data_IF_446423031170
#
_entry.id   IF_446423031170
#
_cell.length_a   1.000
_cell.length_b   1.000
_cell.length_c   1.000
_cell.angle_alpha   90.00
_cell.angle_beta   90.00
_cell.angle_gamma   90.00
#
_symmetry.space_group_name_H-M   'P 1'
#
loop_
_entity.id
_entity.type
_entity.pdbx_description
1 polymer ?
#
# COMPACT_ATOMS: atom_id res chain seq x y z
N UNK A 1 -6.90 16.01 -19.90
CA UNK A 1 -5.69 15.25 -19.44
C UNK A 1 -5.43 14.69 -18.06
N UNK A 2 -5.22 13.36 -17.29
CA UNK A 2 -4.89 13.06 -16.29
C UNK A 2 -3.51 13.32 -15.98
N UNK A 3 -3.87 14.57 -14.97
CA UNK A 3 -2.47 15.20 -14.78
C UNK A 3 -1.57 14.27 -13.32
N UNK A 4 -0.16 14.39 -13.16
CA UNK A 4 0.12 13.93 -11.84
C UNK A 4 -0.47 15.09 -11.00
N UNK A 5 -0.22 14.52 -9.45
CA UNK A 5 -0.73 15.03 -8.27
C UNK A 5 0.21 15.12 -7.07
N UNK A 6 0.58 15.77 -6.77
CA UNK A 6 1.89 15.65 -5.41
C UNK A 6 0.61 16.37 -4.04
N UNK A 7 1.46 16.48 -2.67
CA UNK A 7 0.45 16.60 -1.86
C UNK A 7 0.15 18.54 -2.14
N UNK A 8 -0.36 19.05 -1.51
CA UNK A 8 -0.75 20.27 -1.69
C UNK A 8 0.48 21.28 -0.06
N UNK A 9 0.39 20.76 0.98
CA UNK A 9 1.58 21.53 1.90
C UNK A 9 1.96 20.17 2.45
N UNK A 10 2.94 20.27 3.33
CA UNK A 10 3.29 19.34 4.21
C UNK A 10 2.85 19.09 5.63
N UNK A 11 3.11 18.21 5.95
CA UNK A 11 1.82 16.92 7.27
C UNK A 11 3.33 16.40 8.00
N UNK A 12 2.97 16.35 9.02
CA UNK A 12 3.95 15.67 9.58
C UNK A 12 3.13 14.78 10.89
N UNK A 13 3.32 13.94 11.55
CA UNK A 13 3.49 13.12 12.36
C UNK A 13 4.64 12.01 13.01
N UNK A 14 3.51 11.79 14.18
CA UNK A 14 4.59 10.48 14.96
C UNK A 14 3.92 9.39 15.16
N UNK A 15 4.78 8.33 15.40
CA UNK A 15 4.35 7.46 15.73
C UNK A 15 5.55 6.02 16.12
N UNK A 16 5.11 4.62 15.84
CA UNK A 16 6.71 3.64 16.40
C UNK A 16 6.41 2.99 14.68
N UNK A 17 7.85 2.38 15.08
CA UNK A 17 8.37 1.59 14.00
C UNK A 17 8.05 0.05 14.84
N UNK A 18 7.27 -0.81 13.85
CA UNK A 18 6.91 -2.25 13.90
C UNK A 18 7.64 -2.95 14.40
N UNK A 19 8.51 -3.07 13.71
CA UNK A 19 10.07 -4.17 13.94
C UNK A 19 10.97 -3.55 15.04
N UNK A 20 11.26 -2.26 14.31
CA UNK A 20 12.52 -1.77 15.19
C UNK A 20 11.47 -0.93 16.89
N UNK A 21 10.73 -1.01 16.85
CA UNK A 21 10.17 -0.36 18.43
C UNK A 21 10.67 1.13 18.36
N UNK A 22 11.26 1.82 17.46
CA UNK A 22 11.85 3.19 17.77
C UNK A 22 10.90 4.21 17.39
N UNK A 23 10.71 4.86 17.73
CA UNK A 23 9.72 6.20 17.58
C UNK A 23 10.40 6.59 16.46
N UNK A 24 9.52 7.13 15.48
CA UNK A 24 9.64 7.74 14.27
C UNK A 24 8.82 9.21 14.01
N UNK A 25 9.18 10.23 13.41
CA UNK A 25 8.35 11.41 13.33
C UNK A 25 8.53 11.15 11.61
N UNK A 26 7.59 11.22 11.38
CA UNK A 26 7.43 11.16 9.92
C UNK A 26 7.01 12.28 8.80
N UNK A 27 7.26 13.18 7.90
CA UNK A 27 7.02 14.26 7.42
C UNK A 27 6.80 13.84 5.86
N UNK A 28 5.24 13.79 5.56
CA UNK A 28 4.89 13.95 3.77
C UNK A 28 5.16 15.27 3.47
N UNK A 29 5.82 15.39 1.99
CA UNK A 29 6.19 16.79 1.47
C UNK A 29 5.72 17.02 -0.36
N UNK A 30 5.33 18.34 -0.61
CA UNK A 30 5.23 18.27 -1.62
C UNK A 30 6.56 18.06 -2.68
N UNK A 31 6.34 16.89 -3.69
CA UNK A 31 7.80 17.06 -4.98
C UNK A 31 6.90 17.75 -6.14
N UNK A 32 7.95 18.05 -7.16
CA UNK A 32 8.11 18.26 -8.35
C UNK A 32 7.81 17.02 -8.93
N UNK A 33 7.20 17.46 -10.23
CA UNK A 33 6.37 16.69 -11.74
C UNK A 33 7.80 15.74 -11.68
N UNK A 34 7.21 14.59 -12.28
CA UNK A 34 8.67 13.29 -12.71
C UNK A 34 9.38 12.95 -11.36
N UNK A 35 9.45 13.35 -10.36
CA UNK A 35 10.16 13.07 -9.15
C UNK A 35 10.18 11.82 -8.38
N UNK A 36 8.51 11.28 -8.64
CA UNK A 36 8.08 10.13 -7.94
C UNK A 36 8.09 9.66 -6.33
N UNK A 37 7.43 8.90 -5.41
CA UNK A 37 8.00 9.01 -4.46
C UNK A 37 9.43 8.52 -3.99
N UNK A 38 9.92 9.79 -3.18
CA UNK A 38 11.13 9.37 -2.49
C UNK A 38 11.21 9.49 -1.10
N UNK A 39 11.91 8.20 -0.41
CA UNK A 39 12.33 8.33 1.12
C UNK A 39 13.55 8.92 1.34
N UNK A 40 13.70 9.82 2.66
CA UNK A 40 14.70 10.38 2.90
C UNK A 40 14.87 11.05 4.39
N UNK A 41 16.35 9.37 4.71
CA UNK A 41 16.71 9.58 6.01
C UNK A 41 17.30 10.97 6.65
N UNK A 42 16.36 12.39 7.03
CA UNK A 42 16.88 13.15 7.93
C UNK A 42 17.92 13.28 9.06
N UNK A 43 18.26 11.70 9.79
CA UNK A 43 19.15 11.64 10.35
C UNK A 43 20.40 10.94 9.75
N UNK A 44 20.14 11.30 7.99
CA UNK A 44 21.31 10.49 8.04
C UNK A 44 22.38 11.48 6.65
N UNK A 45 21.84 12.76 6.67
CA UNK A 45 22.03 13.56 5.66
C UNK A 45 21.56 13.55 4.14
N UNK A 46 20.47 13.47 4.42
CA UNK A 46 19.39 14.10 3.10
C UNK A 46 19.62 13.39 2.14
N UNK A 47 20.32 11.81 2.37
CA UNK A 47 20.21 11.33 0.94
C UNK A 47 18.91 10.35 0.73
N UNK A 48 18.13 10.05 -0.26
CA UNK A 48 16.68 10.02 -0.81
C UNK A 48 16.92 8.69 -1.72
N UNK A 49 16.11 7.61 -1.22
CA UNK A 49 15.85 6.59 -1.65
C UNK A 49 14.71 6.99 -2.54
N UNK A 50 14.40 6.53 -3.88
CA UNK A 50 13.51 6.48 -4.67
C UNK A 50 12.71 4.69 -4.46
N UNK A 51 11.08 5.32 -4.55
CA UNK A 51 10.34 4.10 -3.98
C UNK A 51 10.19 3.35 -5.41
N UNK A 52 11.55 2.56 -5.73
CA UNK A 52 11.27 1.54 -7.09
C UNK A 52 11.89 0.35 -6.75
N UNK A 53 11.49 -0.54 -7.48
CA UNK A 53 11.85 -2.14 -7.41
C UNK A 53 13.47 -2.22 -7.56
N UNK A 54 14.19 -1.93 -8.13
CA UNK A 54 15.65 -1.61 -8.28
C UNK A 54 16.32 -1.19 -7.13
N UNK A 55 15.54 -0.26 -6.14
CA UNK A 55 16.39 -0.13 -4.74
C UNK A 55 15.67 -0.91 -3.90
N UNK A 56 15.12 -2.24 -3.91
CA UNK A 56 14.23 -3.41 -2.88
C UNK A 56 15.58 -4.08 -2.67
N UNK A 57 15.84 -3.98 -0.99
CA UNK A 57 16.98 -4.33 -0.39
C UNK A 57 16.95 -5.73 0.50
N UNK A 58 16.00 -5.50 0.61
CA UNK A 58 15.41 -6.53 2.09
C UNK A 58 14.04 -6.82 2.26
N UNK A 59 13.58 -8.16 2.94
CA UNK A 59 12.15 -8.08 2.80
C UNK A 59 12.01 -9.24 4.28
N UNK A 60 12.18 -8.49 5.30
CA UNK A 60 12.04 -9.19 6.15
C UNK A 60 10.57 -8.94 7.01
N UNK A 61 9.64 -9.86 6.83
CA UNK A 61 8.36 -9.53 7.09
C UNK A 61 7.11 -8.40 6.80
N UNK A 62 7.93 -7.11 6.08
CA UNK A 62 8.09 -6.03 5.25
C UNK A 62 9.04 -5.56 4.21
N UNK A 63 8.19 -4.84 3.48
CA UNK A 63 9.43 -4.38 2.38
C UNK A 63 10.36 -3.33 2.54
N UNK A 64 11.33 -3.89 2.39
CA UNK A 64 12.57 -2.63 2.48
C UNK A 64 13.37 -2.01 1.53
N UNK A 65 13.38 -0.70 1.28
CA UNK A 65 14.55 0.09 0.07
C UNK A 65 15.77 0.76 0.90
N UNK A 66 16.84 0.20 -0.26
CA UNK A 66 18.24 0.82 -0.01
C UNK A 66 18.72 1.11 -1.18
N UNK A 67 19.48 2.23 -0.41
CA UNK A 67 19.68 3.04 -1.44
C UNK A 67 21.70 3.61 -0.70
N UNK A 68 23.00 3.11 -1.30
CA UNK A 68 23.93 3.63 -0.82
C UNK A 68 24.32 2.56 0.47
N UNK A 69 24.58 3.77 1.44
CA UNK A 69 23.94 3.49 3.35
C UNK A 69 22.86 3.62 3.98
N UNK A 70 22.10 3.97 2.89
CA UNK A 70 20.58 4.60 3.67
C UNK A 70 19.78 3.11 3.19
N UNK A 71 19.17 2.98 4.28
CA UNK A 71 17.89 2.19 4.82
C UNK A 71 16.60 2.49 5.00
N UNK A 72 15.45 2.15 4.48
CA UNK A 72 14.03 2.67 4.49
C UNK A 72 13.19 1.32 4.94
N UNK A 73 12.33 0.75 5.67
CA UNK A 73 11.85 -0.35 5.98
C UNK A 73 10.45 0.36 6.19
N UNK A 74 9.53 -1.09 5.77
CA UNK A 74 7.66 -0.75 5.75
C UNK A 74 7.21 -0.10 5.33
N UNK A 75 7.42 -0.04 3.75
CA UNK A 75 6.99 1.08 3.36
C UNK A 75 5.80 1.05 2.69
N UNK A 76 4.96 -0.52 2.41
CA UNK A 76 4.06 -0.71 2.10
C UNK A 76 2.99 -0.01 1.80
N UNK A 77 1.98 -0.07 3.54
CA UNK A 77 1.47 0.78 3.78
C UNK A 77 0.76 2.15 3.39
N UNK A 78 2.46 3.05 3.61
CA UNK A 78 2.10 4.49 2.72
C UNK A 78 2.36 4.37 1.61
N UNK A 79 3.07 3.13 0.65
CA UNK A 79 2.83 3.28 -0.82
C UNK A 79 1.43 3.13 -0.97
N UNK A 80 0.87 2.22 -0.42
CA UNK A 80 -0.72 1.95 -1.11
C UNK A 80 -1.65 3.06 -1.11
N UNK A 81 -1.45 3.88 -0.27
CA UNK A 81 -2.13 4.86 0.42
C UNK A 81 -1.98 5.62 -0.97
N UNK A 82 -0.75 5.89 -0.54
CA UNK A 82 -0.32 6.72 -2.12
C UNK A 82 -0.75 6.73 -3.52
N UNK A 83 -0.86 5.37 -3.80
CA UNK A 83 -0.71 5.25 -5.35
C UNK A 83 -2.86 5.14 -5.44
N UNK A 84 -3.17 4.69 -4.29
CA UNK A 84 -4.62 4.51 -4.34
C UNK A 84 -5.46 5.99 -4.23
N UNK A 85 -4.67 7.05 -3.39
CA UNK A 85 -5.59 8.57 -3.87
C UNK A 85 -4.69 8.84 -4.52
N UNK A 86 -3.82 8.40 -5.33
CA UNK A 86 -3.42 9.03 -6.48
C UNK A 86 -2.22 9.88 -6.67
N UNK A 87 -1.33 9.95 -5.76
CA UNK A 87 -0.31 10.80 -5.25
C UNK A 87 0.75 10.32 -6.10
N UNK A 88 1.43 10.82 -7.03
CA UNK A 88 2.20 10.30 -8.16
C UNK A 88 3.86 10.91 -7.49
N UNK A 89 3.58 12.28 -6.91
CA UNK A 89 5.44 12.55 -6.27
C UNK A 89 5.12 13.48 -5.15
N UNK A 90 5.91 12.62 -4.22
CA UNK A 90 6.06 13.21 -2.61
C UNK A 90 7.73 12.64 -2.44
N UNK A 91 8.03 14.05 -1.26
CA UNK A 91 9.02 13.51 -0.27
C UNK A 91 8.58 12.57 1.06
N UNK A 92 9.03 11.54 1.35
CA UNK A 92 8.89 11.60 2.37
C UNK A 92 10.22 11.04 3.59
N UNK A 93 9.68 12.09 4.58
CA UNK A 93 11.19 12.37 5.60
C UNK A 93 10.89 11.29 6.55
N UNK A 94 11.88 11.10 7.05
CA UNK A 94 11.53 10.16 8.47
C UNK A 94 12.93 9.89 9.25
N UNK A 95 13.02 10.05 10.35
CA UNK A 95 14.27 10.10 11.22
C UNK A 95 15.13 8.92 11.84
N UNK A 96 14.36 7.57 11.18
CA UNK A 96 14.24 6.64 12.04
C UNK A 96 14.09 5.18 10.39
N UNK A 97 14.87 4.39 10.56
CA UNK A 97 14.94 3.37 9.44
C UNK A 97 13.98 2.52 8.66
N UNK A 98 12.58 2.91 9.86
CA UNK A 98 11.37 2.17 9.46
C UNK A 98 10.14 3.29 9.55
N UNK A 99 9.45 3.51 8.80
CA UNK A 99 8.13 3.59 8.24
C UNK A 99 6.92 3.55 9.77
N UNK A 100 6.60 4.52 10.52
CA UNK A 100 5.89 4.31 11.79
C UNK A 100 4.73 3.30 11.07
N UNK A 101 3.95 2.62 12.59
CA UNK A 101 3.10 1.42 11.75
C UNK A 101 2.15 2.11 12.00
N UNK A 102 1.78 2.81 12.71
CA UNK A 102 -0.04 3.84 13.11
C UNK A 102 -0.57 2.82 13.93
N UNK A 103 -1.83 2.34 13.34
CA UNK A 103 -2.61 1.51 13.66
C UNK A 103 -3.00 0.05 13.24
N UNK A 104 -1.82 -0.37 12.33
CA UNK A 104 -1.45 -1.20 11.58
C UNK A 104 -1.81 -1.61 9.93
N UNK A 105 -2.59 -0.20 9.89
CA UNK A 105 -3.27 -0.34 8.50
C UNK A 105 -3.12 1.12 7.57
N UNK A 106 -3.06 1.28 6.24
CA UNK A 106 -2.89 2.53 5.63
C UNK A 106 -4.37 3.63 5.77
N UNK A 107 -5.48 3.35 6.63
CA UNK A 107 -6.41 4.46 7.10
C UNK A 107 -5.96 5.61 7.48
N UNK A 108 -4.71 5.74 8.57
CA UNK A 108 -3.89 6.78 8.96
C UNK A 108 -3.49 7.87 8.30
N UNK A 109 -2.93 6.84 7.16
CA UNK A 109 -1.84 7.65 5.78
C UNK A 109 -3.17 8.43 5.31
N UNK A 110 -4.23 7.77 4.66
CA UNK A 110 -5.20 8.29 4.16
C UNK A 110 -5.59 9.71 4.72
N UNK A 111 -5.71 9.80 6.21
CA UNK A 111 -6.21 11.07 6.83
C UNK A 111 -5.52 11.56 6.36
N UNK A 112 -3.89 11.64 6.16
CA UNK A 112 -2.79 12.59 6.62
C UNK A 112 -2.80 13.44 5.10
N UNK A 113 -3.00 12.13 4.05
CA UNK A 113 -2.72 12.79 2.52
C UNK A 113 -4.20 13.33 2.39
N UNK A 114 -5.04 13.57 2.85
CA UNK A 114 -6.38 14.15 2.76
C UNK A 114 -6.12 15.28 3.60
N UNK A 115 -5.72 15.18 4.83
CA UNK A 115 -5.84 16.73 5.27
C UNK A 115 -4.44 17.45 4.53
N UNK A 116 -3.52 17.19 3.98
CA UNK A 116 -2.62 17.70 3.23
C UNK A 116 -2.67 18.04 2.07
N UNK A 117 -4.10 17.67 1.55
CA UNK A 117 -4.41 17.89 0.45
C UNK A 117 -3.98 17.21 -0.95
N UNK A 118 -4.57 17.35 -2.14
CA UNK A 118 -3.61 17.16 -3.81
C UNK A 118 -3.89 18.59 -4.22
N UNK A 119 -2.38 18.73 -4.94
CA UNK A 119 -1.89 19.87 -5.99
C UNK A 119 -2.03 19.05 -7.40
N UNK A 120 -2.27 19.55 -8.13
CA UNK A 120 -2.32 18.71 -9.65
C UNK A 120 -1.02 20.12 -10.12
N UNK A 121 -0.42 19.05 -11.13
CA UNK A 121 0.82 19.57 -11.61
C UNK A 121 0.60 19.71 -13.25
N UNK A 122 1.10 20.46 -14.24
CA UNK A 122 1.60 20.64 -15.12
C UNK A 122 1.82 19.23 -16.24
N UNK A 123 2.70 18.20 -15.32
CA UNK A 123 2.65 17.31 -16.20
C UNK A 123 1.81 16.05 -16.16
N UNK A 124 1.74 15.71 -17.24
CA UNK A 124 0.70 14.33 -17.30
C UNK A 124 1.14 13.04 -16.86
N UNK A 125 -0.35 12.28 -16.74
CA UNK A 125 0.11 11.35 -15.70
C UNK A 125 0.13 10.04 -16.63
N UNK A 126 1.04 9.04 -16.34
CA UNK A 126 1.54 8.02 -17.22
C UNK A 126 0.76 6.89 -16.69
N UNK A 127 0.43 5.67 -17.22
CA UNK A 127 0.08 4.26 -16.68
C UNK A 127 0.17 3.29 -16.97
N UNK A 128 0.88 2.26 -16.79
CA UNK A 128 1.12 1.25 -17.06
C UNK A 128 -0.02 -0.04 -17.44
N UNK A 129 0.06 0.24 -19.22
CA UNK A 129 -1.50 -0.65 -19.24
C UNK A 129 -1.06 -2.48 -19.55
N UNK A 130 -1.56 -3.52 -19.44
CA UNK A 130 -1.23 -4.68 -19.89
C UNK A 130 -2.27 -4.80 -20.84
N UNK A 131 -1.17 -5.75 -21.68
CA UNK A 131 -1.53 -5.75 -23.15
C UNK A 131 -1.60 -7.58 -22.79
N UNK A 132 -0.51 -7.84 -22.53
CA UNK A 132 -0.60 -9.87 -22.19
C UNK A 132 -0.40 -10.42 -20.93
N UNK A 133 -0.73 -11.24 -20.53
CA UNK A 133 -0.68 -11.86 -19.06
C UNK A 133 0.94 -12.03 -18.52
N UNK A 134 1.12 -11.21 -17.68
CA UNK A 134 2.79 -11.73 -17.15
C UNK A 134 1.86 -12.55 -15.75
N UNK A 135 3.18 -13.38 -15.32
CA UNK A 135 2.60 -14.66 -14.41
C UNK A 135 4.20 -15.26 -13.87
N UNK A 136 4.08 -15.33 -12.39
CA UNK A 136 4.99 -15.69 -11.51
C UNK A 136 4.50 -16.78 -10.57
N UNK A 137 5.34 -18.27 -10.58
CA UNK A 137 4.86 -18.67 -9.59
C UNK A 137 6.21 -19.41 -9.01
N UNK A 138 6.16 -19.81 -7.43
CA UNK A 138 7.16 -20.48 -6.11
C UNK A 138 6.28 -21.55 -5.75
N UNK A 139 6.44 -22.61 -5.73
CA UNK A 139 5.78 -24.01 -4.85
C UNK A 139 4.40 -23.37 -4.98
N UNK A 140 3.66 -23.34 -4.00
CA UNK A 140 2.01 -23.05 -3.87
C UNK A 140 1.50 -21.76 -4.11
N UNK A 141 2.44 -20.85 -4.08
CA UNK A 141 2.13 -19.29 -4.32
C UNK A 141 2.04 -18.96 -5.62
N UNK A 142 1.86 -18.09 -6.17
CA UNK A 142 1.41 -17.14 -7.52
C UNK A 142 0.92 -16.07 -7.27
N UNK A 143 1.23 -15.39 -8.39
CA UNK A 143 0.58 -13.91 -8.87
C UNK A 143 0.74 -13.59 -10.15
N UNK A 144 -0.33 -12.91 -10.71
CA UNK A 144 -0.30 -13.08 -12.00
C UNK A 144 -1.35 -11.62 -12.33
N UNK A 145 -0.93 -10.89 -13.48
CA UNK A 145 -1.45 -9.41 -13.94
C UNK A 145 -1.98 -9.99 -15.44
N UNK A 146 -3.25 -9.61 -15.30
CA UNK A 146 -4.13 -10.46 -16.50
C UNK A 146 -3.95 -8.30 -17.59
N UNK A 147 -4.22 -8.74 -18.16
CA UNK A 147 -5.16 -7.22 -19.71
C UNK A 147 -6.71 -6.91 -19.16
N UNK A 148 -6.84 -5.79 -18.87
CA UNK A 148 -8.16 -5.08 -18.30
C UNK A 148 -8.72 -3.70 -18.48
N UNK A 149 -9.56 -3.07 -18.24
CA UNK A 149 -9.61 -1.69 -18.81
C UNK A 149 -9.73 -1.08 -17.10
N UNK A 150 -9.62 -1.92 -15.90
CA UNK A 150 -9.60 -1.15 -14.80
C UNK A 150 -8.48 -1.63 -13.68
N UNK A 151 -7.79 -1.34 -12.73
CA UNK A 151 -7.01 -1.59 -11.79
C UNK A 151 -7.91 -2.78 -10.84
N UNK A 152 -7.93 -4.10 -11.22
CA UNK A 152 -8.87 -4.88 -10.54
C UNK A 152 -7.80 -5.97 -9.90
N UNK A 153 -8.15 -6.45 -8.36
CA UNK A 153 -7.11 -7.26 -7.66
C UNK A 153 -8.07 -8.56 -7.27
N UNK A 154 -7.63 -10.03 -7.45
CA UNK A 154 -8.17 -10.82 -6.80
C UNK A 154 -7.19 -11.04 -5.97
N UNK A 155 -7.60 -11.72 -4.76
CA UNK A 155 -6.56 -11.92 -3.96
C UNK A 155 -6.77 -13.44 -3.37
N UNK A 156 -6.10 -14.62 -2.73
CA UNK A 156 -6.53 -15.42 -1.85
C UNK A 156 -5.93 -16.03 -0.97
N UNK A 157 -6.10 -15.91 0.35
CA UNK A 157 -4.98 -16.67 1.27
C UNK A 157 -5.26 -17.99 1.86
N UNK A 158 -5.12 -18.75 1.79
CA UNK A 158 -5.08 -20.35 2.19
C UNK A 158 -3.93 -20.66 3.80
N UNK A 159 -4.13 -20.33 4.74
CA UNK A 159 -4.05 -20.81 6.12
C UNK A 159 -4.02 -22.10 6.26
N UNK A 160 -3.28 -22.96 6.99
CA UNK A 160 -3.31 -23.87 8.21
C UNK A 160 -3.92 -23.56 9.98
N UNK A 161 -5.26 -22.77 9.39
CA UNK A 161 -5.82 -22.06 11.14
C UNK A 161 -7.41 -21.66 11.08
N UNK A 162 -8.14 -22.52 11.42
CA UNK A 162 -9.89 -22.41 11.58
C UNK A 162 -10.43 -20.74 11.22
N UNK A 163 -9.69 -19.67 11.61
CA UNK A 163 -9.80 -18.50 11.53
C UNK A 163 -9.80 -17.77 9.87
N UNK A 164 -8.37 -18.66 9.38
CA UNK A 164 -7.70 -17.85 8.26
C UNK A 164 -8.32 -18.68 6.85
N UNK A 165 -8.49 -19.83 6.96
CA UNK A 165 -8.84 -21.14 5.89
C UNK A 165 -8.65 -20.88 4.65
N UNK A 166 -9.46 -20.66 3.91
CA UNK A 166 -9.43 -19.97 2.53
C UNK A 166 -10.21 -19.15 2.44
N UNK A 167 -9.49 -17.92 2.07
CA UNK A 167 -10.41 -16.36 1.58
C UNK A 167 -10.11 -16.29 0.16
N UNK A 168 -11.08 -15.49 -0.01
CA UNK A 168 -10.59 -14.59 -1.38
C UNK A 168 -11.75 -13.43 -1.83
N UNK A 169 -11.04 -12.73 -2.28
CA UNK A 169 -11.33 -11.35 -2.32
C UNK A 169 -11.52 -10.58 -3.99
N UNK A 170 -12.08 -9.99 -4.35
CA UNK A 170 -11.85 -9.09 -5.68
C UNK A 170 -12.55 -7.73 -5.57
N UNK A 171 -11.83 -7.11 -5.95
CA UNK A 171 -11.63 -5.49 -5.87
C UNK A 171 -11.68 -4.75 -7.17
N UNK A 172 -12.05 -4.04 -7.34
CA UNK A 172 -12.09 -2.64 -8.49
C UNK A 172 -11.19 -1.64 -7.75
N UNK A 173 -9.84 -1.54 -7.88
CA UNK A 173 -9.48 0.21 -7.24
C UNK A 173 -10.05 1.29 -7.63
N UNK A 174 -10.88 1.80 -6.76
CA UNK A 174 -10.96 2.94 -6.92
C UNK A 174 -10.11 4.04 -5.82
N UNK A 175 -10.28 5.22 -5.59
CA UNK A 175 -10.38 6.36 -3.91
C UNK A 175 -11.36 5.82 -3.01
N UNK A 176 -11.97 5.55 -3.73
CA UNK A 176 -13.02 5.33 -2.98
C UNK A 176 -12.78 3.68 -2.52
N UNK A 177 -13.16 2.84 -3.16
CA UNK A 177 -13.27 1.11 -2.77
C UNK A 177 -12.13 1.59 -1.78
N UNK A 178 -10.70 1.97 -2.28
CA UNK A 178 -9.69 2.15 -1.09
C UNK A 178 -10.10 2.49 0.04
N UNK A 179 -10.62 3.67 0.31
CA UNK A 179 -10.31 4.27 1.74
C UNK A 179 -11.16 3.25 2.72
N UNK A 180 -12.73 2.90 1.99
CA UNK A 180 -13.75 2.13 2.45
C UNK A 180 -13.82 0.55 3.29
N UNK A 181 -12.90 -0.14 1.93
CA UNK A 181 -12.94 -1.44 1.97
C UNK A 181 -11.46 -2.06 2.37
N UNK A 182 -10.63 -0.90 1.93
CA UNK A 182 -8.99 -1.72 1.80
C UNK A 182 -8.00 -1.18 2.86
N UNK A 183 -8.20 0.11 3.21
CA UNK A 183 -7.13 1.25 4.06
C UNK A 183 -7.92 0.73 5.32
N UNK A 184 -8.57 0.30 5.89
CA UNK A 184 -9.02 0.08 7.49
C UNK A 184 -8.32 -1.35 7.73
N UNK A 185 -7.95 -1.91 7.11
CA UNK A 185 -7.52 -3.53 7.23
C UNK A 185 -6.13 -3.29 7.84
N UNK A 186 -6.15 -3.99 9.25
CA UNK A 186 -5.11 -4.06 10.01
C UNK A 186 -3.77 -5.33 9.43
N UNK A 187 -2.91 -4.77 9.72
CA UNK A 187 -1.75 -6.28 9.49
C UNK A 187 -1.82 -7.38 10.64
N UNK A 188 -1.35 -8.40 10.50
CA UNK A 188 -1.88 -9.16 11.40
C UNK A 188 -0.73 -10.38 11.61
N UNK A 189 -0.23 -11.08 12.75
CA UNK A 189 0.51 -12.18 12.92
C UNK A 189 0.14 -13.13 14.03
N UNK A 190 0.60 -14.63 13.87
CA UNK A 190 0.30 -15.31 14.76
C UNK A 190 1.09 -14.70 15.77
N UNK A 191 0.49 -15.44 17.63
CA UNK A 191 1.14 -14.72 18.24
C UNK A 191 2.55 -15.80 18.34
N UNK A 192 2.78 -16.73 18.24
CA UNK A 192 4.08 -17.54 18.53
C UNK A 192 4.90 -17.49 17.33
N UNK A 193 4.61 -16.71 15.76
CA UNK A 193 5.42 -15.96 15.20
C UNK A 193 5.82 -14.43 15.82
N UNK A 194 4.95 -14.02 16.49
CA UNK A 194 5.58 -12.35 16.90
C UNK A 194 6.63 -13.07 18.41
N UNK A 195 5.81 -13.71 19.19
CA UNK A 195 7.16 -14.19 19.98
C UNK A 195 8.75 -14.54 19.64
N UNK A 196 8.50 -15.45 18.70
CA UNK A 196 9.91 -15.81 17.83
C UNK A 196 10.39 -14.34 17.27
N UNK A 197 9.75 -13.20 16.97
CA UNK A 197 10.34 -12.33 15.80
C UNK A 197 10.94 -11.24 17.13
N UNK A 198 10.18 -11.63 18.39
CA UNK A 198 10.70 -10.71 19.31
C UNK A 198 12.04 -11.46 20.16
N UNK A 199 12.12 -12.18 20.15
CA UNK A 199 13.65 -12.82 20.62
C UNK A 199 14.56 -12.72 19.19
N UNK A 200 14.10 -12.38 18.10
CA UNK A 200 15.14 -12.01 17.14
C UNK A 200 15.67 -10.40 17.19
N UNK A 201 14.48 -9.87 17.82
CA UNK A 201 14.92 -8.22 17.69
C UNK A 201 14.01 -7.48 16.53
N UNK A 202 12.58 -8.34 16.18
CA UNK A 202 11.51 -7.88 15.50
C UNK A 202 10.42 -7.60 16.63
N UNK A 203 9.23 -6.50 15.39
CA UNK A 203 7.70 -7.00 16.20
C UNK A 203 8.31 -6.05 17.29
N UNK A 204 9.05 -5.13 17.78
CA UNK A 204 8.99 -4.90 19.22
C UNK A 204 8.40 -3.63 19.21
N UNK A 205 7.83 -2.91 18.63
CA UNK A 205 6.55 -2.02 18.42
C UNK A 205 5.39 -2.42 18.26
N UNK A 206 5.39 -3.95 17.92
CA UNK A 206 3.90 -4.68 17.97
C UNK A 206 3.13 -4.80 19.06
N UNK A 207 1.98 -4.30 18.73
CA UNK A 207 0.74 -3.96 19.76
C UNK A 207 -0.59 -4.88 19.40
N UNK A 208 -1.30 -5.27 20.26
CA UNK A 208 -2.96 -5.48 19.84
C UNK A 208 -3.65 -3.90 19.50
N UNK A 209 -2.57 -2.50 19.54
CA UNK A 209 -3.61 -1.28 19.01
C UNK A 209 -2.60 -0.98 17.21
N UNK A 210 -1.99 -1.77 17.04
CA UNK A 210 -1.72 -1.99 15.30
C UNK A 210 -1.24 -3.09 14.97
N UNK A 211 -1.42 -4.15 15.08
CA UNK A 211 -1.65 -5.44 14.41
C UNK A 211 -2.99 -6.71 15.05
N UNK A 212 -3.04 -7.14 14.65
CA UNK A 212 -4.26 -8.12 14.83
C UNK A 212 -3.32 -9.48 15.26
N UNK A 213 -3.74 -9.94 16.68
CA UNK A 213 -2.77 -10.92 16.88
C UNK A 213 -4.17 -12.47 16.84
N UNK A 214 -3.44 -13.32 16.12
CA UNK A 214 -4.03 -14.44 16.26
C UNK A 214 -3.44 -15.60 17.36
N UNK A 215 -3.83 -16.43 18.27
CA UNK A 215 -3.70 -17.22 19.09
C UNK A 215 -4.51 -18.39 18.66
N UNK A 216 -4.12 -19.76 19.21
CA UNK A 216 -4.58 -21.01 18.42
C UNK A 216 -5.82 -21.11 18.72
N UNK A 217 -6.89 -20.30 19.43
CA UNK A 217 -8.20 -20.59 19.79
C UNK A 217 -8.96 -19.40 19.06
N UNK A 218 -8.37 -18.24 18.88
CA UNK A 218 -9.40 -17.00 18.59
C UNK A 218 -7.93 -15.76 18.07
N UNK A 219 -8.58 -14.88 17.57
CA UNK A 219 -8.38 -13.27 18.01
C UNK A 219 -8.18 -12.96 18.98
N UNK A 220 -7.02 -12.01 19.58
CA UNK A 220 -6.96 -11.75 20.63
C UNK A 220 -7.63 -10.08 20.96
N UNK A 221 -7.19 -9.75 19.71
CA UNK A 221 -7.98 -8.21 19.60
C UNK A 221 -9.66 -8.32 20.32
N UNK A 222 -10.09 -7.20 20.76
CA UNK A 222 -11.47 -6.86 20.78
C UNK A 222 -12.72 -7.57 19.64
N UNK A 223 -11.98 -6.84 18.75
CA UNK A 223 -12.77 -7.36 17.37
C UNK A 223 -11.97 -7.27 16.00
N UNK A 224 -12.34 -8.00 14.99
CA UNK A 224 -11.43 -7.26 13.68
C UNK A 224 -12.36 -6.08 12.78
N UNK A 225 -12.07 -5.45 12.24
CA UNK A 225 -12.74 -4.53 11.54
C UNK A 225 -13.18 -4.86 10.50
N UNK A 226 -13.41 -6.23 9.87
CA UNK A 226 -14.09 -7.09 8.82
C UNK A 226 -13.98 -7.97 8.62
N UNK A 227 -15.01 -9.02 8.39
CA UNK A 227 -15.07 -10.55 8.92
C UNK A 227 -14.02 -10.94 8.18
N UNK A 228 -13.80 -10.17 6.80
CA UNK A 228 -12.48 -10.82 5.84
C UNK A 228 -10.78 -9.70 6.24
N UNK A 229 -10.74 -9.61 7.16
CA UNK A 229 -9.87 -8.08 7.67
C UNK A 229 -8.30 -8.63 6.67
N UNK A 230 -8.08 -10.12 7.16
CA UNK A 230 -7.12 -10.61 6.85
C UNK A 230 -6.54 -10.76 5.26
N UNK A 231 -7.26 -11.24 4.35
CA UNK A 231 -7.05 -11.30 2.88
C UNK A 231 -7.74 -9.52 2.55
N UNK A 232 -8.39 -8.53 2.87
CA UNK A 232 -8.50 -7.71 2.63
C UNK A 232 -6.52 -6.56 2.88
N UNK A 233 -6.17 -7.00 3.77
CA UNK A 233 -4.88 -6.66 4.27
C UNK A 233 -3.31 -7.08 3.16
N UNK A 234 -3.75 -8.38 2.90
CA UNK A 234 -3.16 -9.11 1.93
C UNK A 234 -3.33 -8.28 0.35
N UNK A 235 -4.42 -7.73 0.25
CA UNK A 235 -4.57 -6.55 -0.58
C UNK A 235 -4.27 -5.52 -1.29
N UNK A 236 -4.19 -4.94 0.54
CA UNK A 236 -3.27 -3.78 0.97
C UNK A 236 -1.96 -4.08 0.58
N UNK A 237 -1.15 -4.73 0.98
CA UNK A 237 0.65 -4.72 0.93
C UNK A 237 0.37 -4.89 -0.74
N UNK A 238 -0.51 -5.72 -1.36
CA UNK A 238 0.48 -5.81 -2.55
C UNK A 238 0.08 -4.66 -3.44
N UNK A 239 -0.80 -3.90 -2.94
CA UNK A 239 -1.41 -2.67 -3.60
C UNK A 239 -0.19 -1.43 -3.12
N UNK A 240 0.72 -1.90 -2.48
CA UNK A 240 1.80 -0.96 -1.98
C UNK A 240 3.14 -1.27 -2.73
N UNK A 241 3.10 -2.94 -2.77
CA UNK A 241 4.33 -3.43 -3.43
C UNK A 241 4.50 -3.54 -4.78
N UNK A 242 3.46 -3.45 -5.46
CA UNK A 242 3.65 -3.05 -6.59
C UNK A 242 3.38 -1.66 -7.11
N UNK A 243 3.25 -0.58 -6.36
CA UNK A 243 3.21 0.71 -6.68
C UNK A 243 4.88 1.28 -6.85
N UNK A 244 6.09 0.06 -6.34
CA UNK A 244 7.38 -0.02 -6.40
C UNK A 244 7.71 -0.43 -8.58
N UNK A 245 6.76 -0.83 -9.21
CA UNK A 245 6.33 -0.28 -10.22
C UNK A 245 6.64 0.77 -11.43
N UNK A 246 6.88 1.96 -10.43
CA UNK A 246 6.43 3.26 -10.40
C UNK A 246 5.46 4.32 -11.30
N UNK A 247 4.54 3.36 -12.10
CA UNK A 247 3.37 3.88 -12.39
C UNK A 247 2.39 3.08 -11.89
N UNK A 248 0.88 3.96 -12.36
CA UNK A 248 -0.34 3.18 -11.43
C UNK A 248 -0.54 1.92 -12.61
N UNK A 249 -0.92 1.28 -11.90
CA UNK A 249 -1.47 -0.07 -13.18
C UNK A 249 -2.81 0.18 -13.79
N UNK A 250 -2.76 -0.68 -14.96
CA UNK A 250 -4.67 -0.78 -15.62
C UNK A 250 -3.87 -2.20 -16.31
N UNK A 251 -4.79 -3.35 -15.44
CA UNK A 251 -5.03 -4.28 -15.27
C UNK A 251 -5.56 -5.22 -14.07
N UNK A 252 -5.73 -6.49 -14.22
CA UNK A 252 -6.31 -7.40 -13.31
C UNK A 252 -5.13 -8.33 -12.57
N UNK A 253 -4.70 -7.64 -11.67
CA UNK A 253 -3.67 -8.84 -10.91
C UNK A 253 -4.34 -9.65 -9.68
N UNK A 254 -3.84 -11.09 -9.86
CA UNK A 254 -4.45 -12.02 -9.26
C UNK A 254 -3.45 -12.80 -8.45
N UNK A 255 -3.74 -12.89 -7.45
CA UNK A 255 -2.50 -13.58 -6.30
C UNK A 255 -3.39 -14.32 -5.26
N UNK A 256 -2.37 -15.45 -5.14
CA UNK A 256 -3.04 -16.85 -4.06
C UNK A 256 -1.61 -17.02 -3.54
N UNK A 257 -1.86 -17.24 -1.66
CA UNK A 257 -1.20 -17.05 -0.58
C UNK A 257 0.58 -16.34 -1.15
N UNK A 258 -0.17 -15.25 -1.84
CA UNK A 258 1.11 -14.15 -1.97
C UNK A 258 1.96 -13.33 -0.40
N UNK A 259 2.86 -12.64 -0.67
CA UNK A 259 3.57 -12.13 0.68
C UNK A 259 4.47 -10.57 -0.14
N UNK A 260 5.49 -10.46 0.05
CA UNK A 260 6.19 -9.21 -0.09
C UNK A 260 7.35 -9.88 -1.07
N UNK A 261 7.77 -10.58 -0.69
CA UNK A 261 9.10 -11.38 -1.77
C UNK A 261 8.28 -11.92 -2.58
N UNK A 262 7.18 -12.76 -2.62
CA UNK A 262 6.56 -12.40 -4.54
C UNK A 262 5.77 -11.44 -5.00
N UNK A 263 5.49 -10.64 -4.55
CA UNK A 263 5.04 -8.85 -5.02
C UNK A 263 6.11 -8.33 -5.03
N UNK A 264 7.34 -8.03 -5.17
CA UNK A 264 8.63 -7.31 -5.51
C UNK A 264 8.98 -8.26 -6.33
N UNK A 265 9.52 -9.47 -6.30
CA UNK A 265 10.01 -10.10 -7.79
C UNK A 265 8.90 -10.14 -8.79
N UNK A 266 7.62 -10.43 -8.28
CA UNK A 266 6.66 -10.05 -9.41
C UNK A 266 6.54 -8.64 -9.94
N UNK A 267 6.71 -7.52 -9.30
CA UNK A 267 6.69 -5.96 -9.89
C UNK A 267 8.20 -5.99 -10.44
N UNK A 268 9.15 -6.63 -9.88
CA UNK A 268 10.56 -6.74 -10.75
C UNK A 268 10.66 -7.55 -12.33
N UNK A 269 9.29 -8.43 -12.58
CA UNK A 269 9.08 -9.21 -13.55
C UNK A 269 8.28 -8.78 -14.10
N UNK A 270 7.46 -7.67 -14.07
CA UNK A 270 6.51 -6.79 -14.71
C UNK A 270 7.46 -6.31 -15.76
N UNK A 271 8.54 -5.42 -14.85
CA UNK A 271 9.19 -4.44 -15.98
C UNK A 271 10.39 -4.86 -16.36
N UNK A 272 10.65 -6.53 -16.69
CA UNK A 272 11.39 -7.24 -17.30
C UNK A 272 10.55 -7.35 -18.74
N UNK A 273 9.27 -7.96 -18.45
CA UNK A 273 8.64 -8.23 -19.82
C UNK A 273 8.23 -6.98 -20.73
N UNK A 274 9.08 -6.27 -21.06
CA UNK A 274 8.71 -4.81 -22.13
C UNK A 274 7.62 -4.89 -22.93
N UNK A 275 7.34 -5.86 -23.26
CA UNK A 275 6.19 -6.19 -24.30
C UNK A 275 4.79 -6.71 -24.32
N UNK A 276 5.22 -6.97 -23.06
CA UNK A 276 3.43 -7.45 -22.28
C UNK A 276 2.90 -5.85 -21.22
N UNK A 277 3.29 -4.70 -21.77
CA UNK A 277 2.68 -3.54 -21.29
C UNK A 277 2.82 -2.14 -22.16
N UNK A 278 2.29 -1.64 -22.21
CA UNK A 278 2.63 -0.29 -22.78
C UNK A 278 2.52 1.20 -21.49
N UNK A 279 3.04 2.36 -21.85
CA UNK A 279 2.76 3.36 -21.42
C UNK A 279 1.90 3.87 -22.06
N UNK A 280 0.55 4.27 -21.04
CA UNK A 280 -0.22 5.53 -21.38
C UNK A 280 -0.83 6.54 -20.83
N UNK A 281 -1.12 7.79 -21.50
CA UNK A 281 -1.56 9.20 -20.93
C UNK A 281 -2.67 8.58 -20.32
N UNK A 282 -3.82 8.64 -19.79
CA UNK A 282 -4.68 7.84 -19.14
C UNK A 282 -5.75 6.52 -19.77
N UNK A 283 -6.38 5.84 -19.21
CA UNK A 283 -7.11 5.57 -19.91
C UNK A 283 -8.66 6.48 -19.98
N UNK A 284 -8.89 6.57 -21.40
CA UNK A 284 -10.06 7.15 -22.03
C UNK A 284 -11.45 6.49 -21.06
N UNK A 285 -12.27 7.10 -19.79
CA UNK A 285 -12.91 6.78 -19.68
C UNK A 285 -14.31 7.35 -20.48
N UNK A 286 -15.47 6.81 -20.30
CA UNK A 286 -16.39 7.55 -20.92
C UNK A 286 -16.95 8.11 -20.31
N UNK A 287 -17.04 9.27 -20.40
CA UNK A 287 -17.72 10.41 -18.76
C UNK A 287 -17.85 9.77 -17.48
N UNK A 288 -17.66 9.63 -16.92
CA UNK A 288 -18.02 9.64 -15.54
C UNK A 288 -18.98 10.71 -14.89
N UNK A 289 -20.55 11.04 -15.01
CA UNK A 289 -21.34 12.20 -14.44
C UNK A 289 -20.67 12.70 -12.94
N UNK A 290 -20.80 13.97 -12.85
CA UNK A 290 -20.30 14.71 -11.96
C UNK A 290 -21.33 14.30 -10.74
N UNK A 291 -20.70 13.77 -9.36
CA UNK A 291 -20.83 13.31 -8.27
C UNK A 291 -22.26 14.12 -7.87
N UNK A 292 -23.42 13.52 -8.28
CA UNK A 292 -24.55 14.33 -7.77
C UNK A 292 -24.44 14.75 -5.99
N UNK A 293 -24.40 15.87 -5.74
CA UNK A 293 -24.68 16.31 -4.24
C UNK A 293 -25.91 15.89 -3.49
N UNK A 294 -25.22 14.90 -2.41
CA UNK A 294 -26.84 14.59 -1.70
C UNK A 294 -27.58 15.47 -1.34
N UNK A 295 -29.05 15.31 -2.02
CA UNK A 295 -30.24 16.44 -1.66
C UNK A 295 -30.19 16.70 -0.24
N UNK A 296 -30.36 18.06 0.31
CA UNK A 296 -30.89 18.10 1.32
C UNK A 296 -31.84 17.54 2.21
N UNK A 297 -32.11 17.22 3.18
CA UNK A 297 -33.28 16.30 3.54
C UNK A 297 -33.82 17.49 3.98
N UNK A 298 -35.23 18.05 3.38
CA UNK A 298 -36.11 19.14 3.94
C UNK A 298 -36.50 18.70 5.22
N UNK A 299 -36.40 18.84 6.67
CA UNK A 299 -37.07 18.54 7.40
C UNK A 299 -38.71 19.18 7.67
N UNK A 300 -39.60 17.86 7.22
CA UNK A 300 -41.02 18.43 7.07
C UNK A 300 -40.81 18.28 8.84
N UNK A 301 -41.75 19.79 8.92
CA UNK A 301 -42.29 19.91 10.45
C UNK A 301 -43.56 19.36 10.75
N UNK A 302 -43.60 18.82 11.89
CA UNK A 302 -45.11 18.55 12.06
C UNK A 302 -45.82 19.34 12.51
N UNK A 303 -47.10 19.62 12.31
CA UNK A 303 -48.40 19.84 12.96
C UNK A 303 -49.31 19.16 12.54
#
# INVERSE_FOLDING_TARGET
MHAQRTLRRSITCAGIGLHSGNKVTLSLKPAAADAGIRFRRSDLGDVEVPAAVSHVGGINHATGLTRDTVRVDTVEHLLAAFVSLGVDNAIVELNSPEVPIMDGSAAPFVYLIQEAGLKTLSAARRYLKVLRPISLARGDKRIALYPSDHFKITYSIAFDHPLLRHQSRTIRLTSESFIEEIAPARTFGFLEEVEMMRQQGLALGGSLENAVVIGDTGVLNNALRFDDEFVRHKILDVIGDMALVGHPIIGHLVAHRGGHALHTDFAARVLEDTDAWTLVEAPVQPADAAPALPARRVARTAN
#
